data_IF_117656959273
#
_entry.id   IF_117656959273
#
_cell.length_a   1.000
_cell.length_b   1.000
_cell.length_c   1.000
_cell.angle_alpha   90.00
_cell.angle_beta   90.00
_cell.angle_gamma   90.00
#
_symmetry.space_group_name_H-M   'P 1'
#
loop_
_entity.id
_entity.type
_entity.pdbx_description
1 polymer ?
#
# COMPACT_ATOMS: atom_id res chain seq x y z
N UNK A 1 -21.95 1.61 11.38
CA UNK A 1 -20.62 1.77 11.43
C UNK A 1 -19.64 0.49 10.93
N UNK A 2 -19.09 0.47 9.33
CA UNK A 2 -18.64 -0.75 9.06
C UNK A 2 -17.53 -1.36 9.82
N UNK A 3 -16.82 -2.12 9.91
CA UNK A 3 -15.49 -2.73 9.92
C UNK A 3 -14.77 -2.23 8.77
N UNK A 4 -13.21 -1.93 9.66
CA UNK A 4 -12.26 -1.79 8.55
C UNK A 4 -12.39 -3.35 7.07
N UNK A 5 -12.46 -4.07 8.02
CA UNK A 5 -12.46 -5.73 7.26
C UNK A 5 -13.44 -5.78 6.11
N UNK A 6 -15.26 -5.24 6.45
CA UNK A 6 -16.33 -4.90 5.62
C UNK A 6 -16.12 -4.13 4.43
N UNK A 7 -14.95 -3.33 4.40
CA UNK A 7 -14.32 -1.86 3.20
C UNK A 7 -13.82 -2.90 2.82
N UNK A 8 -12.43 -3.64 3.28
CA UNK A 8 -11.47 -3.95 2.47
C UNK A 8 -11.93 -5.02 1.81
N UNK A 9 -13.40 -5.99 2.34
CA UNK A 9 -13.98 -6.76 0.98
C UNK A 9 -14.57 -6.52 0.30
N UNK A 10 -15.57 -5.33 0.63
CA UNK A 10 -16.24 -5.12 -0.43
C UNK A 10 -15.47 -4.15 -1.45
N UNK A 11 -14.29 -3.41 -1.43
CA UNK A 11 -13.59 -2.80 -2.41
C UNK A 11 -12.63 -3.63 -3.01
N UNK A 12 -12.51 -4.93 -2.50
CA UNK A 12 -11.77 -5.33 -3.41
C UNK A 12 -12.47 -6.52 -4.31
N UNK A 13 -13.81 -6.96 -3.76
CA UNK A 13 -14.78 -7.38 -4.74
C UNK A 13 -15.08 -6.43 -6.41
N UNK A 14 -15.36 -5.12 -5.78
CA UNK A 14 -15.87 -3.86 -6.68
C UNK A 14 -14.53 -3.97 -7.75
N UNK A 15 -13.11 -4.13 -7.26
CA UNK A 15 -11.95 -4.22 -8.18
C UNK A 15 -11.86 -4.79 -9.07
N UNK A 16 -12.08 -6.06 -8.53
CA UNK A 16 -12.15 -7.70 -8.97
C UNK A 16 -13.12 -7.66 -10.08
N UNK A 17 -14.49 -6.98 -9.58
CA UNK A 17 -15.96 -6.95 -11.03
C UNK A 17 -15.15 -5.81 -12.11
N UNK A 18 -14.48 -5.09 -11.43
CA UNK A 18 -13.95 -4.13 -12.93
C UNK A 18 -12.66 -4.59 -13.63
N UNK A 19 -12.63 -6.00 -13.42
CA UNK A 19 -11.26 -6.37 -13.86
C UNK A 19 -9.91 -5.50 -13.48
N UNK A 20 -9.76 -5.24 -12.47
CA UNK A 20 -9.09 -4.37 -12.16
C UNK A 20 -7.73 -4.97 -10.87
N UNK A 21 -6.64 -4.97 -11.67
CA UNK A 21 -5.68 -6.02 -10.82
C UNK A 21 -5.22 -4.56 -9.46
N UNK A 22 -5.36 -5.07 -8.38
CA UNK A 22 -5.07 -4.15 -7.04
C UNK A 22 -4.00 -5.56 -6.42
N UNK A 23 -3.53 -4.33 -5.48
CA UNK A 23 -2.63 -5.40 -4.11
C UNK A 23 -3.06 -4.01 -3.19
N UNK A 24 -3.42 -4.43 -1.97
CA UNK A 24 -3.00 -4.24 -0.67
C UNK A 24 -2.15 -3.75 -0.08
N UNK A 25 -1.54 -1.77 0.46
CA UNK A 25 -0.53 -1.76 0.92
C UNK A 25 -0.73 -1.92 2.74
N UNK A 26 0.10 -0.29 2.61
CA UNK A 26 -0.05 0.44 4.13
C UNK A 26 0.61 -0.45 5.50
N UNK A 27 -0.48 -0.55 6.45
CA UNK A 27 -0.24 -1.25 7.87
C UNK A 27 -1.39 -2.51 7.76
N UNK A 28 -1.95 -2.38 6.18
CA UNK A 28 -2.78 -3.87 6.44
C UNK A 28 -1.85 -4.83 5.58
N UNK A 29 -0.80 -4.44 4.90
CA UNK A 29 0.40 -5.54 3.91
C UNK A 29 1.05 -5.69 5.56
N UNK A 30 1.38 -4.68 5.74
CA UNK A 30 2.36 -4.58 7.19
C UNK A 30 2.34 -5.34 8.28
N UNK A 31 0.77 -6.08 8.46
CA UNK A 31 0.29 -6.60 9.40
C UNK A 31 1.14 -8.54 9.07
N UNK A 32 1.16 -8.91 7.82
CA UNK A 32 1.83 -9.83 7.52
C UNK A 32 3.36 -10.14 7.74
N UNK A 33 4.06 -8.79 7.90
CA UNK A 33 5.56 -8.58 7.83
C UNK A 33 6.32 -8.55 9.35
N UNK A 34 5.12 -7.51 10.30
CA UNK A 34 5.24 -7.25 11.74
C UNK A 34 4.19 -7.37 12.41
N UNK A 35 4.39 -7.07 14.11
CA UNK A 35 3.14 -6.62 14.76
C UNK A 35 2.10 -6.23 14.56
N UNK A 36 0.91 -6.26 14.00
CA UNK A 36 0.11 -5.66 13.72
C UNK A 36 -0.32 -4.57 14.05
N UNK A 37 -0.36 -2.96 13.75
CA UNK A 37 -1.40 -2.06 14.01
C UNK A 37 -2.28 -1.38 13.74
N UNK A 38 -3.33 -0.52 15.06
CA UNK A 38 -4.02 -0.35 14.15
C UNK A 38 -4.21 0.79 13.03
N UNK A 39 -5.09 0.67 11.96
CA UNK A 39 -5.09 2.11 11.27
C UNK A 39 -6.68 2.19 10.67
N UNK A 40 -7.15 3.13 10.28
CA UNK A 40 -8.39 3.79 9.40
C UNK A 40 -8.35 3.61 8.12
N UNK A 41 -6.88 3.58 7.86
CA UNK A 41 -6.76 3.72 6.15
C UNK A 41 -6.47 2.74 5.37
N UNK A 42 -7.01 2.46 3.99
CA UNK A 42 -7.23 1.45 3.69
C UNK A 42 -6.26 1.95 2.43
N UNK A 43 -5.09 1.35 2.29
CA UNK A 43 -4.01 1.64 1.18
C UNK A 43 -4.09 1.01 0.10
N UNK A 44 -4.45 0.87 -0.99
CA UNK A 44 -4.63 0.52 -2.34
C UNK A 44 -3.70 0.51 -3.55
N UNK A 45 -3.08 -0.41 -4.36
CA UNK A 45 -2.04 -0.08 -5.82
C UNK A 45 -3.42 -0.82 -6.31
N UNK A 46 -3.45 -0.12 -7.14
CA UNK A 46 -4.27 -0.44 -8.95
C UNK A 46 -3.51 -0.40 -9.77
N UNK A 47 -4.14 -1.14 -11.32
CA UNK A 47 -3.31 -1.25 -12.35
C UNK A 47 -4.09 -0.60 -12.88
N UNK A 48 -4.34 0.54 -12.91
CA UNK A 48 -4.85 2.08 -13.64
C UNK A 48 -3.98 3.07 -13.68
N UNK A 49 -4.07 3.22 -14.97
CA UNK A 49 -3.06 4.51 -15.78
C UNK A 49 -3.85 5.88 -15.00
N UNK A 50 -3.19 6.85 -14.25
CA UNK A 50 -3.24 7.93 -13.48
C UNK A 50 -4.69 8.84 -14.09
N UNK A 51 -3.88 8.67 -15.78
CA UNK A 51 -5.00 9.73 -16.71
C UNK A 51 -6.38 9.01 -17.26
N UNK A 52 -6.28 7.70 -16.94
CA UNK A 52 -7.51 6.96 -16.95
C UNK A 52 -8.64 6.73 -15.79
N UNK A 53 -8.12 7.04 -14.62
CA UNK A 53 -8.70 6.91 -12.80
C UNK A 53 -9.89 7.47 -13.39
N UNK A 54 -10.85 8.36 -14.09
CA UNK A 54 -11.93 8.58 -13.67
C UNK A 54 -12.91 7.84 -13.75
N UNK A 55 -12.37 6.50 -14.78
CA UNK A 55 -13.77 5.28 -14.77
C UNK A 55 -13.60 4.49 -13.74
N UNK A 56 -12.94 4.90 -12.81
CA UNK A 56 -12.47 3.59 -11.51
C UNK A 56 -13.04 4.56 -10.63
N UNK A 57 -12.90 6.10 -10.62
CA UNK A 57 -13.80 6.77 -9.45
C UNK A 57 -14.68 6.81 -9.31
N UNK A 58 -15.54 6.86 -10.61
CA UNK A 58 -17.28 6.70 -11.23
C UNK A 58 -17.57 5.50 -10.97
N UNK A 59 -16.91 4.71 -11.15
CA UNK A 59 -17.53 3.40 -10.34
C UNK A 59 -17.43 3.25 -8.45
N UNK A 60 -16.72 3.77 -8.41
CA UNK A 60 -16.10 3.72 -6.79
C UNK A 60 -17.54 4.84 -6.25
N UNK A 61 -17.61 5.63 -6.72
CA UNK A 61 -18.24 7.36 -6.48
C UNK A 61 -20.07 6.31 -6.19
N UNK A 62 -20.24 5.41 -7.04
CA UNK A 62 -21.63 5.06 -7.53
C UNK A 62 -22.09 4.09 -6.34
N UNK A 63 -20.77 3.38 -5.75
CA UNK A 63 -21.28 2.43 -4.29
C UNK A 63 -21.14 3.72 -2.90
N UNK A 64 -20.46 4.67 -2.75
CA UNK A 64 -20.53 5.94 -1.96
C UNK A 64 -19.36 6.12 -1.40
N UNK A 65 -18.21 5.92 -2.27
CA UNK A 65 -17.30 6.49 -2.29
C UNK A 65 -16.24 7.28 -2.73
N UNK A 66 -16.48 8.68 -2.16
CA UNK A 66 -16.34 9.56 -2.93
C UNK A 66 -15.13 10.90 -2.59
N UNK A 67 -14.74 11.45 -3.87
CA UNK A 67 -13.19 12.21 -3.55
C UNK A 67 -13.87 13.43 -2.34
N UNK A 68 -12.75 13.29 -1.75
CA UNK A 68 -12.51 14.29 -0.29
C UNK A 68 -12.49 15.52 -1.24
N UNK A 69 -12.88 16.67 -0.28
CA UNK A 69 -12.62 18.21 -1.00
C UNK A 69 -10.72 18.41 -1.11
N UNK A 70 -10.31 17.67 -0.40
CA UNK A 70 -8.63 17.62 -0.13
C UNK A 70 -8.20 16.81 -0.68
N UNK A 71 -8.69 16.02 -1.83
CA UNK A 71 -8.37 14.55 -1.91
C UNK A 71 -7.00 14.65 -3.29
N UNK A 72 -6.73 15.76 -3.69
CA UNK A 72 -5.60 16.47 -4.74
C UNK A 72 -4.66 16.72 -4.09
N UNK A 73 -4.57 17.14 -2.63
CA UNK A 73 -3.39 17.81 -1.60
C UNK A 73 -3.19 16.79 -0.55
N UNK A 74 -3.44 15.58 -0.49
CA UNK A 74 -3.10 14.79 1.01
C UNK A 74 -2.42 13.90 0.32
N UNK A 75 -2.12 13.61 -0.83
CA UNK A 75 -1.39 12.32 -0.89
C UNK A 75 -0.23 12.44 -1.87
N UNK A 76 0.33 11.80 -2.23
CA UNK A 76 1.78 12.25 -3.66
C UNK A 76 0.96 11.84 -4.86
N UNK A 77 1.45 12.59 -5.81
CA UNK A 77 1.02 12.78 -7.02
C UNK A 77 0.37 11.80 -7.92
N UNK A 78 0.19 10.67 -7.40
CA UNK A 78 -0.40 9.70 -8.05
C UNK A 78 -1.53 9.13 -6.67
N UNK A 79 -1.87 9.72 -5.86
CA UNK A 79 -2.63 9.26 -4.80
C UNK A 79 -3.90 10.25 -5.02
N UNK A 80 -5.35 8.97 -4.43
CA UNK A 80 -6.55 9.82 -4.46
C UNK A 80 -7.34 9.04 -3.29
N UNK A 81 -7.63 10.08 -2.02
CA UNK A 81 -8.49 9.65 -0.91
C UNK A 81 -9.53 9.77 -1.37
N UNK A 82 -10.52 9.00 -0.72
CA UNK A 82 -11.82 8.36 -0.90
C UNK A 82 -12.66 8.38 0.37
N UNK A 83 -13.89 9.07 0.70
CA UNK A 83 -14.47 8.48 2.25
C UNK A 83 -16.11 8.36 1.69
N UNK A 84 -16.71 7.89 2.65
CA UNK A 84 -18.24 7.73 2.64
C UNK A 84 -18.58 8.66 3.95
N UNK A 85 -19.57 9.60 3.68
CA UNK A 85 -19.85 9.98 4.92
C UNK A 85 -20.13 9.68 6.47
N UNK A 86 -20.70 8.36 6.02
CA UNK A 86 -20.65 7.64 7.82
C UNK A 86 -19.84 6.83 7.95
N UNK A 87 -18.47 6.90 7.52
CA UNK A 87 -17.90 6.02 7.48
C UNK A 87 -16.50 6.86 8.14
N UNK A 88 -15.69 6.19 9.32
CA UNK A 88 -14.39 6.56 9.72
C UNK A 88 -13.28 5.77 8.93
N UNK A 89 -13.78 4.52 8.09
CA UNK A 89 -12.70 4.31 7.21
C UNK A 89 -12.22 5.47 6.24
N UNK A 90 -11.01 5.24 5.53
CA UNK A 90 -10.97 6.65 4.39
C UNK A 90 -10.41 5.39 3.48
N UNK A 91 -9.97 5.34 1.87
CA UNK A 91 -9.58 4.64 1.03
C UNK A 91 -8.16 5.33 0.12
N UNK A 92 -6.88 5.09 0.62
CA UNK A 92 -6.16 5.79 -0.04
C UNK A 92 -5.40 4.82 -1.60
N UNK A 93 -6.27 5.32 -2.63
CA UNK A 93 -5.73 4.34 -3.82
C UNK A 93 -4.52 5.46 -4.41
N UNK A 94 -3.44 4.42 -4.95
CA UNK A 94 -2.64 4.91 -5.93
C UNK A 94 -2.38 4.47 -7.00
N UNK A 95 -2.40 4.85 -8.18
CA UNK A 95 -2.77 4.66 -9.21
C UNK A 95 -1.32 4.82 -10.06
N UNK A 96 -1.41 3.47 -11.13
CA UNK A 96 0.06 3.52 -11.96
C UNK A 96 0.20 4.74 -12.43
N UNK A 97 1.52 4.93 -12.44
CA UNK A 97 1.98 6.47 -13.01
C UNK A 97 3.27 6.18 -13.78
N UNK A 98 4.26 4.94 -12.94
CA UNK A 98 5.09 4.34 -13.62
C UNK A 98 5.26 3.10 -13.89
N UNK A 99 6.42 2.60 -13.96
CA UNK A 99 6.95 1.10 -14.56
C UNK A 99 6.80 0.52 -13.02
N UNK A 100 7.18 0.91 -11.83
CA UNK A 100 7.07 0.69 -10.71
C UNK A 100 6.41 0.10 -10.31
N UNK A 101 4.81 0.50 -10.44
CA UNK A 101 3.67 0.36 -10.43
C UNK A 101 3.03 -1.03 -10.86
N UNK A 102 3.74 -1.27 -11.73
CA UNK A 102 3.29 -2.45 -12.52
C UNK A 102 4.40 -3.81 -11.95
N UNK A 103 5.59 -3.19 -11.62
CA UNK A 103 6.51 -4.64 -10.96
C UNK A 103 6.29 -4.89 -9.98
N UNK A 104 5.15 -3.93 -8.50
CA UNK A 104 4.79 -4.15 -7.42
C UNK A 104 3.60 -5.10 -7.52
N UNK A 105 2.76 -4.78 -8.67
CA UNK A 105 1.55 -5.70 -9.01
C UNK A 105 2.02 -7.07 -9.37
N UNK A 106 2.71 -7.12 -9.87
CA UNK A 106 3.41 -8.58 -10.53
C UNK A 106 4.10 -9.16 -9.47
N UNK A 107 4.74 -8.76 -8.13
CA UNK A 107 5.23 -9.46 -7.41
C UNK A 107 4.25 -9.52 -5.99
N UNK A 108 2.87 -8.90 -6.11
CA UNK A 108 2.19 -9.23 -4.96
C UNK A 108 1.71 -10.49 -4.74
N UNK A 109 1.80 -10.38 -3.20
CA UNK A 109 1.35 -12.09 -2.56
C UNK A 109 0.49 -12.47 -2.01
N UNK A 110 -0.40 -13.40 -2.39
CA UNK A 110 -1.32 -13.54 -1.99
C UNK A 110 -1.61 -14.30 -0.20
N UNK A 111 -2.48 -13.46 0.31
CA UNK A 111 -2.08 -13.52 1.87
C UNK A 111 -3.90 -14.45 2.40
N UNK A 112 -3.87 -15.11 3.16
CA UNK A 112 -5.37 -15.43 3.98
C UNK A 112 -5.76 -14.10 4.88
N UNK A 113 -6.83 -13.72 4.45
CA UNK A 113 -7.63 -12.59 5.26
C UNK A 113 -8.71 -12.64 5.54
N UNK A 114 -9.08 -13.01 7.11
CA UNK A 114 -10.10 -13.53 7.75
C UNK A 114 -11.17 -12.64 7.88
N UNK A 115 -12.38 -12.94 7.44
CA UNK A 115 -12.97 -11.50 8.57
C UNK A 115 -14.66 -12.63 8.80
N UNK A 116 -15.37 -11.96 9.38
CA UNK A 116 -16.53 -12.68 10.00
C UNK A 116 -16.43 -13.76 10.03
N UNK A 117 -15.22 -14.82 9.82
CA UNK A 117 -15.34 -16.25 10.28
C UNK A 117 -15.43 -16.65 8.56
N UNK A 118 -15.32 -16.17 7.67
CA UNK A 118 -14.73 -16.10 6.26
C UNK A 118 -13.49 -15.77 5.97
N UNK A 119 -12.81 -16.99 5.22
CA UNK A 119 -11.30 -16.92 4.53
C UNK A 119 -11.79 -16.31 3.18
N UNK A 120 -11.12 -15.05 3.28
CA UNK A 120 -10.52 -14.92 1.63
C UNK A 120 -9.19 -14.67 1.56
N UNK A 121 -9.10 -14.96 -0.12
CA UNK A 121 -7.62 -14.36 -0.27
C UNK A 121 -7.25 -13.37 -1.08
N UNK A 122 -6.43 -12.48 -0.24
CA UNK A 122 -6.31 -10.79 -0.87
C UNK A 122 -5.02 -10.54 -1.28
N UNK A 123 -4.52 -9.96 -2.23
CA UNK A 123 -3.46 -9.83 -2.40
C UNK A 123 -2.72 -8.78 -1.79
N UNK A 124 -1.55 -7.94 -1.25
CA UNK A 124 -0.76 -7.93 -0.34
C UNK A 124 0.56 -7.40 -0.95
N UNK A 125 1.23 -6.04 -1.01
CA UNK A 125 2.64 -6.01 -1.59
C UNK A 125 3.42 -7.09 -0.83
N UNK A 126 4.57 -6.96 -1.53
CA UNK A 126 5.69 -8.12 -1.02
C UNK A 126 6.54 -6.71 -0.07
N UNK A 127 7.39 -7.81 1.28
CA UNK A 127 7.74 -7.28 2.09
C UNK A 127 9.22 -5.64 1.60
N UNK A 128 9.57 -6.29 0.70
CA UNK A 128 9.99 -5.33 -0.46
C UNK A 128 9.92 -4.49 -0.50
N UNK A 129 8.78 -4.02 -1.33
CA UNK A 129 7.41 -3.11 -2.01
C UNK A 129 7.09 -2.20 -1.25
N UNK A 130 6.72 -3.06 0.12
CA UNK A 130 6.17 -2.05 0.61
C UNK A 130 6.85 -1.55 1.53
N UNK A 131 8.65 -1.47 1.59
CA UNK A 131 9.69 -1.26 2.32
C UNK A 131 10.21 0.19 1.14
N UNK A 132 9.91 -0.42 0.21
CA UNK A 132 10.00 0.94 -1.24
C UNK A 132 8.91 1.85 -1.12
N UNK A 133 7.45 1.76 -1.04
CA UNK A 133 7.01 2.97 -0.65
C UNK A 133 6.74 3.28 0.73
N UNK A 134 7.23 3.30 1.79
CA UNK A 134 7.68 3.58 3.09
C UNK A 134 8.92 4.63 2.87
N UNK A 135 10.07 3.87 2.77
CA UNK A 135 10.98 4.98 2.06
C UNK A 135 10.41 6.28 1.33
N UNK A 136 9.50 5.54 -0.10
CA UNK A 136 9.56 7.00 -0.98
C UNK A 136 8.41 7.85 0.11
N UNK A 137 7.96 7.64 0.80
CA UNK A 137 7.27 8.59 1.62
C UNK A 137 7.94 9.29 3.10
N UNK A 138 9.00 8.72 2.93
CA UNK A 138 10.25 8.58 4.25
C UNK A 138 9.43 9.48 5.72
N UNK A 139 8.27 8.86 6.06
CA UNK A 139 7.82 9.85 7.31
C UNK A 139 8.40 8.87 8.60
N UNK A 140 8.39 9.15 9.89
CA UNK A 140 8.73 9.27 10.55
C UNK A 140 8.11 7.60 11.29
N UNK A 141 6.97 7.70 11.02
CA UNK A 141 6.00 6.72 10.94
C UNK A 141 6.55 5.20 10.63
N UNK A 142 6.78 5.69 8.36
CA UNK A 142 6.69 5.07 8.11
C UNK A 142 8.49 3.94 8.41
N UNK A 143 9.46 4.70 8.84
CA UNK A 143 10.52 3.99 9.27
C UNK A 143 10.66 3.30 10.72
N UNK A 144 9.49 3.54 11.70
CA UNK A 144 9.27 2.45 12.57
C UNK A 144 8.66 1.28 12.13
N UNK A 145 7.64 1.45 11.04
CA UNK A 145 6.80 0.31 10.26
C UNK A 145 8.35 -0.64 9.63
N UNK A 146 9.08 0.27 8.94
CA UNK A 146 10.40 -0.52 8.28
C UNK A 146 11.38 -1.40 9.21
N UNK A 147 10.91 -1.00 10.23
CA UNK A 147 12.23 -0.94 12.08
C UNK A 147 11.34 -2.56 13.08
N UNK A 148 10.10 -2.46 12.55
CA UNK A 148 8.98 -3.51 13.09
C UNK A 148 9.54 -4.58 12.21
N UNK A 149 9.37 -4.73 10.74
CA UNK A 149 9.52 -5.60 9.94
C UNK A 149 10.85 -6.56 10.24
N UNK A 150 11.74 -5.55 10.03
CA UNK A 150 13.21 -6.31 10.50
C UNK A 150 13.24 -6.53 11.98
N UNK A 151 12.47 -6.57 13.09
CA UNK A 151 12.87 -6.94 14.17
C UNK A 151 11.81 -8.22 14.46
N UNK A 152 11.05 -8.36 13.29
CA UNK A 152 9.74 -9.54 13.35
C UNK A 152 10.36 -10.42 12.48
N UNK A 153 12.12 -10.07 12.16
CA UNK A 153 12.83 -10.74 11.55
C UNK A 153 12.21 -11.48 9.69
N UNK A 154 11.38 -10.39 8.93
CA UNK A 154 11.28 -10.11 7.92
C UNK A 154 12.36 -10.78 6.67
N UNK A 155 12.44 -11.22 5.71
CA UNK A 155 13.20 -11.00 4.87
C UNK A 155 13.20 -9.83 4.18
N UNK A 156 14.41 -9.25 3.93
CA UNK A 156 14.39 -8.06 3.10
C UNK A 156 15.34 -8.06 1.95
N UNK A 157 15.12 -8.16 0.55
CA UNK A 157 16.50 -7.80 -0.43
C UNK A 157 16.65 -6.36 -0.42
N UNK A 158 17.67 -6.02 0.57
CA UNK A 158 17.93 -4.59 0.24
C UNK A 158 18.60 -4.45 -1.55
N UNK A 159 19.35 -4.74 -1.88
CA UNK A 159 19.82 -4.93 -3.21
C UNK A 159 18.75 -4.71 -4.22
N UNK A 160 17.63 -5.31 -4.04
CA UNK A 160 16.04 -4.94 -4.90
C UNK A 160 15.48 -3.53 -4.39
N UNK A 161 15.35 -3.46 -3.33
CA UNK A 161 15.35 -2.47 -2.60
C UNK A 161 16.10 -0.97 -3.17
N UNK A 162 17.02 -1.07 -3.04
CA UNK A 162 18.00 -0.09 -3.77
C UNK A 162 17.55 0.03 -5.00
N UNK A 163 17.63 -1.10 -5.94
CA UNK A 163 17.79 -0.74 -7.53
C UNK A 163 16.63 0.00 -7.86
N UNK A 164 15.21 -0.40 -6.78
CA UNK A 164 13.90 0.09 -7.78
C UNK A 164 14.22 1.23 -7.57
N UNK A 165 14.34 1.55 -5.85
CA UNK A 165 13.99 3.10 -5.10
C UNK A 165 15.09 3.79 -5.70
N UNK A 166 16.20 3.63 -6.15
CA UNK A 166 17.17 3.94 -7.18
C UNK A 166 16.47 5.17 -8.37
N UNK A 167 15.89 3.70 -8.85
CA UNK A 167 14.95 3.88 -10.55
C UNK A 167 13.95 4.95 -10.04
N UNK A 168 13.47 4.78 -9.04
CA UNK A 168 11.91 5.74 -9.16
C UNK A 168 12.01 7.14 -8.46
N UNK A 169 13.38 6.75 -7.75
CA UNK A 169 13.95 8.58 -7.16
C UNK A 169 15.28 9.43 -7.39
N UNK A 170 15.57 8.73 -8.04
CA UNK A 170 17.35 8.63 -8.39
C UNK A 170 18.44 8.92 -7.20
N UNK A 171 19.40 9.68 -7.66
CA UNK A 171 20.21 9.70 -6.38
C UNK A 171 19.49 9.90 -4.91
N UNK A 172 19.02 10.74 -5.40
CA UNK A 172 17.83 11.58 -3.74
C UNK A 172 17.31 10.05 -3.10
N UNK A 173 17.86 8.65 -3.45
CA UNK A 173 17.01 7.32 -2.81
C UNK A 173 18.72 7.18 -1.55
N UNK A 174 19.67 7.53 -2.08
CA UNK A 174 20.91 7.12 -1.56
C UNK A 174 21.01 6.92 0.23
N UNK A 175 20.36 8.54 0.98
CA UNK A 175 20.48 8.63 2.28
C UNK A 175 19.74 7.11 2.26
N UNK A 176 17.88 6.99 2.23
CA UNK A 176 17.37 6.54 2.66
C UNK A 176 18.02 4.75 2.25
N UNK A 177 18.23 4.28 1.30
CA UNK A 177 19.08 3.32 1.40
C UNK A 177 20.48 2.56 2.32
N UNK A 178 21.36 3.88 2.38
CA UNK A 178 22.00 3.67 3.44
C UNK A 178 21.24 3.63 4.64
N UNK A 179 20.58 4.00 5.33
CA UNK A 179 19.78 3.68 6.29
C UNK A 179 19.10 2.51 6.31
N UNK A 180 18.49 2.22 5.27
CA UNK A 180 17.91 0.54 5.96
C UNK A 180 19.22 -0.07 6.06
N UNK A 181 20.15 -0.73 5.17
CA UNK A 181 21.29 -1.12 5.27
C UNK A 181 21.84 -1.27 6.51
N UNK A 182 22.16 0.05 6.83
CA UNK A 182 22.37 -0.08 8.57
C UNK A 182 21.75 -0.61 9.49
N UNK A 183 20.18 -0.49 9.04
CA UNK A 183 19.11 -1.10 10.30
C UNK A 183 19.31 -2.74 9.91
N UNK A 184 19.23 -3.60 9.01
CA UNK A 184 19.64 -4.73 8.37
C UNK A 184 21.09 -5.15 9.39
N UNK A 185 21.77 -4.73 9.20
CA UNK A 185 23.17 -4.75 10.08
C UNK A 185 23.25 -5.09 11.46
N UNK A 186 22.68 -3.70 11.89
CA UNK A 186 22.37 -3.89 13.16
C UNK A 186 21.78 -5.55 13.99
N UNK A 187 20.81 -6.05 13.92
CA UNK A 187 19.74 -7.00 13.82
C UNK A 187 21.52 -8.37 14.47
N UNK A 188 20.70 -8.80 15.61
CA UNK A 188 21.74 -9.96 15.84
C UNK A 188 21.33 -10.97 15.17
N UNK A 189 22.32 -12.02 15.10
CA UNK A 189 22.54 -13.18 14.04
C UNK A 189 21.86 -14.18 14.80
#
# INVERSE_FOLDING_TARGET
MRSIGDVIIEIDSELDAAGVRHAFGGALALAYYAEPRGTVDVDINVEVPFESRSTLLSRLDSIGWHLGADAERSLPAAGTRLHQPAETVVIDLFFAFDELHEVVLDRAVERPFIHSGVRHELRFLSAEDLTIFKMSFGRTKDWVDIEAMITAGTPIDADYVERELVHFKGPTAYPSVARLRAMLRGQPQ
#
